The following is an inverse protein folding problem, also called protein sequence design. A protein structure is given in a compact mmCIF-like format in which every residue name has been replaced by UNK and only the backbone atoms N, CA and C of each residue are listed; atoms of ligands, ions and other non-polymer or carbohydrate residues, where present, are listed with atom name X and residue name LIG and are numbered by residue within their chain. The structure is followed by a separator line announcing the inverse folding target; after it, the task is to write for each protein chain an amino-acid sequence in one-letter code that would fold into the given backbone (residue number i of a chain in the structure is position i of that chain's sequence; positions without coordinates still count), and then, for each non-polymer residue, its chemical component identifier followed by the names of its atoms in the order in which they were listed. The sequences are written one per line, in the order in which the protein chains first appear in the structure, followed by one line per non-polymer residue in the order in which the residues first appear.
data_IF_441008417775
#
_entry.id   IF_441008417775
#
_cell.length_a   1.000
_cell.length_b   1.000
_cell.length_c   1.000
_cell.angle_alpha   90.00
_cell.angle_beta   90.00
_cell.angle_gamma   90.00
#
_symmetry.space_group_name_H-M   'P 1'
#
loop_
_entity.id
_entity.type
_entity.pdbx_description
1 polymer ?
#
# COMPACT_ATOMS: atom_id res chain seq x y z
N UNK A 1 57.99 22.15 -1.84
CA UNK A 1 57.04 22.28 -0.57
C UNK A 1 56.45 21.13 -0.70
N UNK A 2 55.89 20.29 0.03
CA UNK A 2 55.28 18.94 -0.09
C UNK A 2 54.06 19.08 1.23
N UNK A 3 52.58 19.41 0.81
CA UNK A 3 52.03 19.14 1.68
C UNK A 3 51.62 17.82 2.23
N UNK A 4 51.30 17.42 3.00
CA UNK A 4 50.88 16.36 3.52
C UNK A 4 50.12 15.69 3.27
N UNK A 5 49.06 14.89 3.15
CA UNK A 5 47.95 14.13 2.62
C UNK A 5 46.91 14.27 4.20
N UNK A 6 47.58 14.19 5.44
CA UNK A 6 46.91 14.85 6.27
C UNK A 6 46.26 16.08 6.80
N UNK A 7 46.93 17.00 5.60
CA UNK A 7 46.63 18.12 6.23
C UNK A 7 45.49 18.72 4.89
N UNK A 8 45.26 17.95 4.18
CA UNK A 8 44.51 17.77 2.99
C UNK A 8 42.71 17.47 3.48
N UNK A 9 42.84 16.51 4.27
CA UNK A 9 42.23 16.11 5.29
C UNK A 9 41.33 16.75 6.37
N UNK A 10 42.10 17.30 7.08
CA UNK A 10 41.65 18.30 8.13
C UNK A 10 40.68 19.45 7.49
N UNK A 11 41.44 20.18 6.28
CA UNK A 11 41.05 21.15 6.07
C UNK A 11 39.37 21.02 5.16
N UNK A 12 39.56 19.75 4.06
CA UNK A 12 38.12 19.26 3.89
C UNK A 12 37.01 19.42 5.28
N UNK A 13 37.38 18.42 6.46
CA UNK A 13 36.39 18.14 7.35
C UNK A 13 36.17 19.60 8.24
N UNK A 14 36.89 20.44 8.37
CA UNK A 14 37.06 22.08 8.61
C UNK A 14 35.34 22.33 7.54
N UNK A 15 35.98 22.56 6.47
CA UNK A 15 35.21 23.18 5.42
C UNK A 15 33.35 22.52 5.36
N UNK A 16 33.04 21.27 6.02
CA UNK A 16 31.83 20.48 5.83
C UNK A 16 31.09 21.21 7.12
N UNK A 17 31.66 21.30 8.23
CA UNK A 17 31.10 21.72 9.57
C UNK A 17 30.60 23.04 9.65
N UNK A 18 31.07 23.86 8.48
CA UNK A 18 30.42 25.54 8.30
C UNK A 18 29.06 25.47 7.53
N UNK A 19 28.93 24.69 6.78
CA UNK A 19 27.57 24.60 5.93
C UNK A 19 26.02 23.92 6.34
N UNK A 20 26.49 24.01 7.43
CA UNK A 20 24.98 23.24 8.36
C UNK A 20 23.85 24.07 8.91
N UNK A 21 24.22 25.72 9.03
CA UNK A 21 23.88 26.15 10.12
C UNK A 21 22.77 27.47 9.14
N UNK A 22 22.12 27.29 8.36
CA UNK A 22 21.62 28.41 7.22
C UNK A 22 20.71 27.62 6.25
N UNK A 23 19.41 27.54 6.99
CA UNK A 23 17.85 27.68 5.78
C UNK A 23 16.74 27.47 7.05
N UNK A 24 16.13 27.96 7.42
CA UNK A 24 15.37 29.07 6.76
C UNK A 24 13.32 28.60 7.74
N UNK A 25 13.34 29.36 8.82
CA UNK A 25 11.87 29.65 8.97
C UNK A 25 10.98 29.96 7.92
N UNK A 26 9.97 29.06 7.61
CA UNK A 26 8.77 29.54 6.74
C UNK A 26 7.99 28.50 6.21
N UNK A 27 6.76 28.64 6.64
CA UNK A 27 5.80 27.43 6.16
C UNK A 27 4.71 27.29 6.47
N UNK A 28 3.38 28.65 6.50
CA UNK A 28 2.63 28.70 6.72
C UNK A 28 1.32 27.60 6.39
N UNK A 29 0.46 27.79 7.82
CA UNK A 29 -0.68 26.97 8.34
C UNK A 29 -1.07 27.02 6.71
N UNK A 30 -1.51 25.80 5.77
CA UNK A 30 -2.19 25.81 4.89
C UNK A 30 -3.31 24.87 5.75
N UNK A 31 -4.98 25.68 6.27
CA UNK A 31 -6.01 25.59 6.11
C UNK A 31 -6.45 24.50 5.17
N UNK A 32 -6.59 22.89 5.85
CA UNK A 32 -7.82 22.40 4.72
C UNK A 32 -8.80 22.85 4.19
N UNK A 33 -9.40 23.08 3.32
CA UNK A 33 -10.47 23.01 3.80
C UNK A 33 -11.43 22.18 3.58
N UNK A 34 -12.81 22.20 4.46
CA UNK A 34 -13.55 21.10 4.19
C UNK A 34 -14.00 20.82 2.80
N UNK A 35 -14.12 19.87 2.21
CA UNK A 35 -14.59 19.67 0.77
C UNK A 35 -16.22 19.48 1.54
N UNK A 36 -17.18 19.76 0.68
CA UNK A 36 -18.14 19.56 0.47
C UNK A 36 -19.07 18.53 0.92
N UNK A 37 -19.62 18.22 1.77
CA UNK A 37 -20.63 17.19 1.69
C UNK A 37 -21.62 17.19 1.10
N UNK A 38 -21.46 16.31 -0.11
CA UNK A 38 -22.53 15.54 -0.86
C UNK A 38 -23.25 15.50 -0.44
N UNK A 39 -24.65 15.90 -0.17
CA UNK A 39 -26.03 15.66 0.31
C UNK A 39 -26.89 15.34 -0.49
N UNK A 40 -26.88 13.60 -0.44
CA UNK A 40 -27.71 13.32 -1.92
C UNK A 40 -29.14 14.12 -1.92
N UNK A 41 -29.43 15.17 -2.30
CA UNK A 41 -30.29 15.68 -2.60
C UNK A 41 -31.56 14.92 -2.83
N UNK A 42 -32.62 14.89 -2.34
CA UNK A 42 -33.86 14.18 -3.41
C UNK A 42 -35.30 13.63 -2.81
N UNK A 43 -35.32 13.88 -1.65
CA UNK A 43 -37.42 12.65 -1.78
C UNK A 43 -37.54 13.33 -2.67
N UNK A 44 -37.25 12.24 -3.96
CA UNK A 44 -38.26 11.98 -4.66
C UNK A 44 -39.45 11.17 -4.40
N UNK A 45 -40.38 11.91 -3.74
CA UNK A 45 -42.24 11.20 -3.37
C UNK A 45 -42.83 11.22 -4.77
N UNK A 46 -42.46 9.85 -5.52
CA UNK A 46 -43.38 9.80 -6.29
C UNK A 46 -44.88 9.40 -6.01
N UNK A 47 -45.46 10.09 -6.15
CA UNK A 47 -47.22 9.21 -5.57
C UNK A 47 -47.28 9.39 -7.15
N UNK A 48 -47.60 8.27 -8.20
CA UNK A 48 -48.28 8.32 -9.09
C UNK A 48 -48.35 6.79 -9.49
N UNK A 49 -49.83 6.82 -9.52
CA UNK A 49 -50.99 5.50 -10.23
C UNK A 49 -50.12 4.47 -10.19
N UNK A 50 -50.39 3.17 -9.34
CA UNK A 50 -51.04 2.05 -10.29
C UNK A 50 -51.61 1.96 -10.99
N UNK A 51 -50.72 0.60 -11.78
CA UNK A 51 -51.93 0.41 -13.18
C UNK A 51 -51.02 -0.87 -13.66
N UNK A 52 -52.04 -2.29 -13.40
CA UNK A 52 -52.31 -3.93 -13.98
C UNK A 52 -50.85 -4.42 -14.65
N UNK A 53 -50.39 -5.17 -13.97
CA UNK A 53 -50.75 -6.52 -14.33
C UNK A 53 -49.29 -6.93 -15.49
N UNK A 54 -48.00 -7.49 -14.71
CA UNK A 54 -47.25 -8.49 -14.83
C UNK A 54 -46.62 -9.55 -14.33
N UNK A 55 -46.98 -10.60 -14.35
CA UNK A 55 -46.35 -11.61 -13.47
C UNK A 55 -45.01 -11.05 -12.75
N UNK A 56 -45.06 -10.89 -11.57
CA UNK A 56 -43.55 -10.73 -10.81
C UNK A 56 -43.12 -12.03 -10.43
N UNK A 57 -41.77 -11.95 -11.32
CA UNK A 57 -40.65 -13.23 -10.77
C UNK A 57 -39.58 -12.07 -9.79
N UNK A 58 -40.31 -12.93 -8.36
CA UNK A 58 -39.66 -12.66 -7.27
C UNK A 58 -38.39 -12.65 -7.10
N UNK A 59 -37.53 -11.91 -7.09
CA UNK A 59 -35.32 -12.28 -7.14
C UNK A 59 -35.72 -11.86 -5.43
N UNK A 60 -35.30 -12.70 -4.78
CA UNK A 60 -35.33 -12.29 -3.90
C UNK A 60 -34.00 -11.48 -3.55
N UNK A 61 -33.98 -10.56 -2.46
CA UNK A 61 -32.64 -9.91 -2.61
C UNK A 61 -31.34 -10.75 -1.49
N UNK A 62 -30.88 -10.97 -2.42
CA UNK A 62 -29.56 -11.63 -2.08
C UNK A 62 -28.65 -10.66 -0.40
N UNK A 63 -29.47 -10.73 0.65
CA UNK A 63 -28.50 -9.92 1.55
C UNK A 63 -27.40 -10.54 1.96
N UNK A 64 -26.17 -10.27 0.70
CA UNK A 64 -24.83 -10.40 0.95
C UNK A 64 -24.51 -9.75 2.79
N UNK A 65 -24.44 -10.10 3.46
CA UNK A 65 -23.80 -9.33 4.93
C UNK A 65 -22.18 -8.64 4.12
N UNK A 66 -22.63 -7.49 3.82
CA UNK A 66 -21.44 -6.42 3.89
C UNK A 66 -20.16 -7.06 4.71
N UNK A 67 -19.06 -7.86 4.42
CA UNK A 67 -18.25 -8.02 5.71
C UNK A 67 -16.99 -6.49 5.20
N UNK A 68 -17.21 -6.12 6.61
CA UNK A 68 -16.51 -5.06 6.71
C UNK A 68 -15.18 -5.32 6.56
N UNK A 69 -14.19 -4.52 5.34
CA UNK A 69 -12.78 -4.28 4.80
C UNK A 69 -12.25 -4.41 6.50
N UNK A 70 -11.64 -4.87 6.39
CA UNK A 70 -10.31 -5.03 7.52
C UNK A 70 -9.05 -4.06 7.07
N UNK A 71 -8.70 -2.93 7.76
CA UNK A 71 -7.12 -2.14 6.94
C UNK A 71 -6.36 -3.48 7.09
N UNK A 72 -5.70 -3.79 5.76
CA UNK A 72 -4.49 -4.72 5.94
C UNK A 72 -3.84 -4.63 6.41
N UNK A 73 -2.84 -5.20 7.87
CA UNK A 73 -1.73 -5.12 8.48
C UNK A 73 -0.62 -4.59 7.57
N UNK A 74 0.30 -3.58 7.78
CA UNK A 74 1.63 -3.32 7.09
C UNK A 74 2.57 -3.92 7.87
N UNK A 75 3.45 -4.75 7.22
CA UNK A 75 4.74 -5.48 8.03
C UNK A 75 6.10 -4.70 7.73
N UNK A 76 6.88 -4.26 8.96
CA UNK A 76 7.98 -3.56 8.78
C UNK A 76 8.87 -3.78 7.91
N UNK A 77 8.77 -5.67 7.56
CA UNK A 77 9.95 -6.39 7.36
C UNK A 77 9.54 -8.13 7.23
N UNK A 78 10.39 -8.31 6.16
CA UNK A 78 9.98 -9.86 5.90
C UNK A 78 9.85 -10.96 7.13
N UNK A 79 10.78 -10.69 8.25
CA UNK A 79 10.44 -11.47 9.50
C UNK A 79 9.09 -11.32 10.25
N UNK A 80 8.79 -9.97 10.37
CA UNK A 80 7.82 -9.83 10.58
C UNK A 80 6.22 -10.39 10.31
N UNK A 81 6.23 -10.32 8.61
CA UNK A 81 5.27 -11.13 8.15
C UNK A 81 5.30 -12.59 7.82
N UNK A 82 6.43 -13.04 7.96
CA UNK A 82 6.51 -14.19 7.76
C UNK A 82 6.70 -15.55 9.31
N UNK A 83 5.96 -14.48 10.40
CA UNK A 83 5.68 -15.10 11.53
C UNK A 83 4.48 -15.92 11.61
N UNK A 84 3.23 -14.72 10.56
CA UNK A 84 1.65 -14.62 10.33
C UNK A 84 1.86 -15.36 8.60
N UNK A 85 2.81 -15.34 7.89
CA UNK A 85 2.44 -15.61 6.31
C UNK A 85 3.90 -16.47 6.22
N UNK A 86 3.97 -17.64 6.76
CA UNK A 86 5.20 -18.68 6.30
C UNK A 86 6.20 -18.35 5.05
N UNK A 87 5.13 -18.57 4.12
CA UNK A 87 5.38 -18.52 2.28
C UNK A 87 5.24 -17.04 1.85
N UNK A 88 4.72 -16.68 2.44
CA UNK A 88 4.87 -14.86 2.09
C UNK A 88 3.61 -14.97 1.52
N UNK A 89 2.83 -13.27 0.82
CA UNK A 89 1.96 -12.93 0.62
C UNK A 89 2.21 -12.77 -1.13
N UNK A 90 0.93 -12.93 -1.97
CA UNK A 90 1.02 -12.52 -3.41
C UNK A 90 -0.35 -12.16 -3.52
N UNK A 91 -0.25 -11.59 -4.81
CA UNK A 91 -1.29 -11.20 -6.11
C UNK A 91 -1.83 -12.71 -6.26
N UNK A 92 -3.52 -12.57 -6.71
CA UNK A 92 -3.97 -13.77 -7.89
C UNK A 92 -3.56 -13.43 -8.69
N UNK A 93 -3.09 -14.91 -9.15
CA UNK A 93 -2.31 -15.38 -10.57
C UNK A 93 -0.83 -15.31 -10.28
N UNK A 94 -0.06 -14.86 -9.57
CA UNK A 94 0.77 -14.77 -8.99
C UNK A 94 1.83 -15.76 -9.24
N UNK A 95 3.05 -15.64 -10.11
CA UNK A 95 3.52 -17.41 -10.35
C UNK A 95 5.34 -16.95 -9.95
N UNK A 96 5.89 -17.71 -8.49
CA UNK A 96 6.95 -17.17 -8.20
C UNK A 96 7.70 -17.16 -9.29
N UNK A 97 9.04 -16.42 -9.81
CA UNK A 97 10.21 -16.14 -10.78
C UNK A 97 11.59 -17.17 -9.86
N UNK A 98 11.30 -18.27 -9.77
CA UNK A 98 12.64 -18.91 -9.17
C UNK A 98 13.36 -18.96 -10.66
N UNK A 99 14.95 -19.17 -10.70
CA UNK A 99 15.80 -19.37 -11.47
C UNK A 99 15.80 -20.97 -11.93
N UNK A 100 16.21 -21.62 -13.02
CA UNK A 100 16.33 -23.12 -13.50
C UNK A 100 16.90 -24.35 -12.62
N UNK A 101 16.98 -23.73 -11.32
CA UNK A 101 17.78 -24.87 -9.95
C UNK A 101 16.82 -25.24 -9.30
N UNK A 102 15.98 -24.38 -8.91
CA UNK A 102 15.14 -23.66 -7.64
C UNK A 102 13.82 -23.73 -7.62
N UNK A 103 13.30 -24.51 -6.53
CA UNK A 103 11.96 -24.86 -6.81
C UNK A 103 11.22 -23.64 -6.37
N UNK A 104 9.97 -23.04 -7.21
CA UNK A 104 8.81 -22.21 -6.92
C UNK A 104 8.29 -22.54 -5.59
N UNK A 105 7.95 -21.86 -4.60
CA UNK A 105 6.78 -21.31 -4.07
C UNK A 105 5.78 -21.72 -4.52
N UNK A 106 5.25 -22.64 -4.09
CA UNK A 106 3.24 -22.39 -4.52
C UNK A 106 2.43 -22.20 -3.77
N UNK A 107 2.91 -22.27 -2.01
CA UNK A 107 2.50 -22.06 -1.07
C UNK A 107 1.86 -21.09 -0.31
N UNK A 108 2.07 -19.85 -0.96
CA UNK A 108 1.94 -18.57 -0.37
C UNK A 108 0.87 -17.79 0.03
N UNK A 109 -0.31 -17.25 0.66
CA UNK A 109 -1.53 -16.49 0.86
C UNK A 109 -1.66 -15.27 -0.20
N UNK A 110 -2.44 -16.28 -1.02
CA UNK A 110 -3.57 -15.23 -2.04
C UNK A 110 -4.48 -13.87 -1.40
N UNK A 111 -3.60 -12.66 -1.12
CA UNK A 111 -4.32 -11.81 -1.02
C UNK A 111 -3.67 -10.71 -1.15
N UNK A 112 -4.34 -9.98 -2.58
CA UNK A 112 -4.80 -8.73 -2.99
C UNK A 112 -4.03 -7.28 -2.54
N UNK A 113 -4.69 -7.29 -1.15
CA UNK A 113 -5.36 -5.99 -0.69
C UNK A 113 -4.17 -5.99 0.39
N UNK A 114 -3.65 -7.30 0.88
CA UNK A 114 -2.43 -7.20 2.27
C UNK A 114 -1.02 -7.03 1.32
N UNK A 115 -0.84 -7.27 -0.15
CA UNK A 115 0.60 -7.32 -1.27
C UNK A 115 0.50 -5.95 -1.45
N UNK A 116 -0.35 -5.39 -1.83
CA UNK A 116 -0.86 -3.95 -2.39
C UNK A 116 -0.50 -2.54 -1.45
N UNK A 117 -0.78 -3.27 0.31
CA UNK A 117 -0.58 -2.62 1.31
C UNK A 117 0.86 -2.87 2.00
N UNK A 118 1.92 -3.58 1.19
CA UNK A 118 3.14 -3.53 1.69
C UNK A 118 4.00 -2.42 0.85
N UNK A 119 5.34 -2.57 1.35
CA UNK A 119 6.04 -1.46 0.43
C UNK A 119 6.58 -2.48 -0.03
N UNK A 120 6.41 -1.67 -2.21
CA UNK A 120 7.55 -2.79 -3.08
C UNK A 120 8.41 -3.08 -2.80
N UNK A 121 9.66 -3.03 -2.08
CA UNK A 121 10.83 -3.14 -1.93
C UNK A 121 10.87 -4.68 -1.10
N UNK A 122 9.67 -5.35 -0.29
CA UNK A 122 9.39 -6.31 -0.05
C UNK A 122 9.06 -7.43 -0.88
N UNK A 123 9.04 -7.31 -1.93
CA UNK A 123 8.75 -7.77 -3.07
C UNK A 123 10.01 -7.53 -4.08
N UNK A 124 11.24 -8.23 -3.71
CA UNK A 124 12.26 -7.58 -4.59
C UNK A 124 12.65 -8.23 -6.35
N UNK A 125 12.13 -9.28 -6.25
CA UNK A 125 12.07 -9.66 -7.88
C UNK A 125 11.05 -9.37 -8.84
N UNK A 126 10.15 -8.94 -8.08
CA UNK A 126 9.25 -8.27 -8.53
C UNK A 126 8.30 -8.86 -9.78
N UNK A 127 7.89 -10.56 -8.92
CA UNK A 127 7.02 -11.36 -9.86
C UNK A 127 5.59 -11.34 -8.80
N UNK A 128 5.42 -10.66 -7.70
CA UNK A 128 4.16 -10.20 -7.54
C UNK A 128 3.58 -11.05 -5.84
N UNK A 129 4.69 -12.02 -5.75
CA UNK A 129 4.89 -12.68 -4.53
C UNK A 129 6.03 -11.57 -4.01
N UNK A 130 5.53 -11.61 -2.44
CA UNK A 130 6.11 -10.44 -1.39
C UNK A 130 6.87 -11.58 0.04
N UNK A 131 8.08 -11.54 -0.20
CA UNK A 131 9.02 -12.09 0.88
C UNK A 131 8.78 -13.80 0.93
N UNK A 132 8.65 -14.23 -0.65
CA UNK A 132 9.20 -15.55 -0.59
C UNK A 132 10.29 -16.16 0.33
N UNK A 133 9.86 -17.55 1.05
CA UNK A 133 10.94 -18.14 1.37
C UNK A 133 11.35 -19.56 0.11
N UNK A 134 12.53 -18.95 -0.59
CA UNK A 134 12.80 -20.42 -1.01
C UNK A 134 14.22 -21.36 -0.48
#
# INVERSE_FOLDING_TARGET
MRISRTAVAVALIGLLLAYGAAQSIGGLRAQAAPLPATEPAGLAQWSGAQRSGVAQLSSAPSSGTARAAKTPTRYKNCAARNRVHKNGVGRKGAVDKVGPRAKPVTKFRVDNALYLAQPKTLDRDRDGIACEKH
#
